data_IF_562104192425
#
_entry.id   IF_562104192425
#
_cell.length_a   1.000
_cell.length_b   1.000
_cell.length_c   1.000
_cell.angle_alpha   90.00
_cell.angle_beta   90.00
_cell.angle_gamma   90.00
#
_symmetry.space_group_name_H-M   'P 1'
#
loop_
_entity.id
_entity.type
_entity.pdbx_description
1 polymer ?
#
# COMPACT_ATOMS: atom_id res chain seq x y z
N UNK A 1 56.34 29.90 75.18
CA UNK A 1 56.27 30.17 73.53
C UNK A 1 56.04 28.97 73.10
N UNK A 2 54.89 28.34 72.18
CA UNK A 2 54.21 27.83 71.31
C UNK A 2 54.41 26.35 71.97
N UNK A 3 53.30 25.27 71.86
CA UNK A 3 52.15 24.95 71.51
C UNK A 3 52.19 24.25 69.93
N UNK A 4 52.66 23.18 70.09
CA UNK A 4 52.35 22.04 68.82
C UNK A 4 51.89 21.03 69.01
N UNK A 5 50.67 21.08 68.44
CA UNK A 5 49.40 20.21 68.39
C UNK A 5 49.44 18.90 67.93
N UNK A 6 49.36 18.09 68.69
CA UNK A 6 48.92 16.35 68.07
C UNK A 6 47.79 16.73 67.22
N UNK A 7 48.14 15.56 65.51
CA UNK A 7 47.45 15.25 64.83
C UNK A 7 47.38 14.24 64.55
N UNK A 8 46.31 13.43 65.16
CA UNK A 8 46.45 11.84 65.05
C UNK A 8 45.92 11.69 63.13
N UNK A 9 46.65 10.43 62.25
CA UNK A 9 46.78 10.49 61.15
C UNK A 9 45.65 9.89 60.73
N UNK A 10 44.93 10.31 59.56
CA UNK A 10 43.43 9.86 59.26
C UNK A 10 44.19 8.20 58.58
N UNK A 11 43.58 7.18 58.88
CA UNK A 11 44.19 5.93 57.98
C UNK A 11 43.12 6.00 56.93
N UNK A 12 43.79 6.25 55.68
CA UNK A 12 43.60 6.56 54.23
C UNK A 12 43.44 5.13 53.91
N UNK A 13 41.73 4.71 53.72
CA UNK A 13 41.21 3.54 53.66
C UNK A 13 41.65 3.31 51.96
N UNK A 14 42.41 2.72 51.40
CA UNK A 14 42.65 2.67 49.78
C UNK A 14 41.79 1.30 49.75
N UNK A 15 40.33 1.67 49.16
CA UNK A 15 39.43 0.83 48.28
C UNK A 15 40.71 -0.47 47.73
N UNK A 16 40.65 -1.62 47.69
CA UNK A 16 41.74 -2.06 46.94
C UNK A 16 41.43 -2.72 45.59
N UNK A 17 42.10 -2.09 45.05
CA UNK A 17 42.63 -1.99 43.32
C UNK A 17 41.39 -3.09 42.37
N UNK A 18 41.67 -4.28 42.76
CA UNK A 18 40.76 -5.31 42.38
C UNK A 18 39.16 -5.18 42.05
N UNK A 19 38.75 -4.37 43.65
CA UNK A 19 37.09 -4.06 43.57
C UNK A 19 37.12 -2.84 42.73
N UNK A 20 37.94 -1.96 41.99
CA UNK A 20 37.72 -0.49 41.60
C UNK A 20 37.46 -1.29 40.15
N UNK A 21 38.57 -2.47 40.04
CA UNK A 21 38.59 -2.88 38.24
C UNK A 21 37.48 -3.80 37.87
N UNK A 22 36.69 -4.19 39.09
CA UNK A 22 35.65 -5.62 38.72
C UNK A 22 34.76 -4.52 38.33
N UNK A 23 34.21 -3.17 39.32
CA UNK A 23 33.53 -2.31 39.07
C UNK A 23 33.70 -1.57 37.92
N UNK A 24 34.83 -1.18 37.67
CA UNK A 24 35.13 -0.64 35.82
C UNK A 24 34.59 -1.76 35.16
N UNK A 25 34.76 -3.09 34.89
CA UNK A 25 34.34 -4.05 34.37
C UNK A 25 32.96 -4.11 34.42
N UNK A 26 32.14 -4.16 35.29
CA UNK A 26 30.65 -4.53 35.57
C UNK A 26 30.26 -2.93 34.86
N UNK A 27 30.21 -1.83 34.96
CA UNK A 27 29.67 -0.89 34.73
C UNK A 27 30.12 -0.63 33.06
N UNK A 28 31.20 -1.10 32.37
CA UNK A 28 31.40 -1.35 30.92
C UNK A 28 30.47 -2.61 30.22
N UNK A 29 30.43 -3.15 31.28
CA UNK A 29 29.96 -4.80 31.07
C UNK A 29 28.05 -4.18 30.35
N UNK A 30 27.48 -3.14 31.70
CA UNK A 30 26.23 -2.37 31.83
C UNK A 30 26.22 -1.44 30.90
N UNK A 31 26.82 -0.52 30.29
CA UNK A 31 26.67 0.56 29.33
C UNK A 31 26.83 -0.14 28.05
N UNK A 32 27.51 -1.34 27.92
CA UNK A 32 27.52 -2.48 26.48
C UNK A 32 26.14 -2.60 26.46
N UNK A 33 25.72 -3.59 27.17
CA UNK A 33 23.94 -4.63 27.06
C UNK A 33 23.48 -3.22 27.26
N UNK A 34 23.14 -1.77 27.65
CA UNK A 34 22.74 -0.61 27.38
C UNK A 34 22.63 0.04 25.79
N UNK A 35 23.51 -0.35 25.49
CA UNK A 35 23.66 0.07 23.89
C UNK A 35 23.33 -0.76 23.14
N UNK A 36 23.43 -2.17 22.82
CA UNK A 36 22.95 -3.06 23.02
C UNK A 36 21.06 -3.02 22.71
N UNK A 37 20.49 -3.07 23.96
CA UNK A 37 18.89 -2.92 23.99
C UNK A 37 18.49 -1.78 23.47
N UNK A 38 19.53 -0.45 23.59
CA UNK A 38 18.74 0.74 22.60
C UNK A 38 18.86 0.42 20.92
N UNK A 39 20.00 0.07 20.68
CA UNK A 39 20.25 -0.33 18.91
C UNK A 39 19.16 -1.31 18.83
N UNK A 40 18.64 -2.33 19.49
CA UNK A 40 17.83 -3.38 18.84
C UNK A 40 16.02 -2.58 19.27
N UNK A 41 16.24 -1.87 20.35
CA UNK A 41 14.83 -1.12 20.12
C UNK A 41 14.70 -0.07 19.56
N UNK A 42 15.78 0.65 18.74
CA UNK A 42 15.99 1.47 17.53
C UNK A 42 15.25 0.38 16.49
N UNK A 43 15.78 -0.69 16.09
CA UNK A 43 15.85 -1.50 14.90
C UNK A 43 14.25 -1.73 14.82
N UNK A 44 13.58 -2.02 15.98
CA UNK A 44 12.35 -2.42 16.34
C UNK A 44 11.16 -1.53 15.82
N UNK A 45 11.65 0.32 16.21
CA UNK A 45 11.00 1.02 15.97
C UNK A 45 11.01 1.54 14.07
N UNK A 46 12.04 0.78 13.71
CA UNK A 46 12.43 1.15 12.17
C UNK A 46 11.60 0.65 11.51
N UNK A 47 11.39 -1.10 11.74
CA UNK A 47 10.26 -2.24 11.12
C UNK A 47 9.26 -1.69 11.84
N UNK A 48 8.99 -1.31 13.12
CA UNK A 48 7.75 -1.03 12.96
C UNK A 48 6.98 0.42 12.07
N UNK A 49 7.86 1.06 11.35
CA UNK A 49 7.73 2.59 10.70
C UNK A 49 7.63 2.03 9.30
N UNK A 50 8.36 0.96 8.91
CA UNK A 50 8.56 0.84 7.65
C UNK A 50 6.90 -0.17 7.10
N UNK A 51 6.38 -1.27 8.22
CA UNK A 51 5.22 -1.77 8.00
C UNK A 51 3.79 -0.74 8.30
N UNK A 52 4.05 0.05 8.73
CA UNK A 52 3.43 1.77 8.89
C UNK A 52 3.13 2.26 7.33
N UNK A 53 4.26 2.62 7.00
CA UNK A 53 4.62 3.44 6.09
C UNK A 53 4.39 2.50 4.52
N UNK A 54 4.55 1.56 4.19
CA UNK A 54 4.25 0.66 3.56
C UNK A 54 3.04 0.33 3.80
N UNK A 55 1.59 -0.36 4.57
CA UNK A 55 0.76 -0.52 4.51
C UNK A 55 0.04 1.30 4.10
N UNK A 56 0.32 2.19 4.53
CA UNK A 56 -0.08 3.53 4.52
C UNK A 56 -0.16 3.65 2.67
N UNK A 57 1.46 3.44 2.02
CA UNK A 57 1.60 3.48 0.74
C UNK A 57 0.72 2.49 0.05
N UNK A 58 0.11 1.45 0.34
CA UNK A 58 -0.77 0.21 -0.46
C UNK A 58 -2.12 1.02 -0.39
N UNK A 59 -2.58 1.49 0.49
CA UNK A 59 -3.90 1.93 0.49
C UNK A 59 -3.67 3.06 -0.51
N UNK A 60 -2.88 4.02 0.00
CA UNK A 60 -3.13 5.30 -1.31
C UNK A 60 -2.63 5.00 -2.89
N UNK A 61 -2.51 3.92 -2.92
CA UNK A 61 -1.80 3.38 -4.46
C UNK A 61 -3.38 2.55 -4.47
N UNK A 62 -4.22 2.37 -3.93
CA UNK A 62 -5.32 1.86 -4.18
C UNK A 62 -6.02 2.80 -4.40
N UNK A 63 -6.38 3.82 -3.72
CA UNK A 63 -6.72 4.63 -3.67
C UNK A 63 -6.56 5.56 -5.15
N UNK A 64 -5.41 5.71 -5.69
CA UNK A 64 -4.93 6.44 -6.31
C UNK A 64 -5.26 5.55 -8.06
N UNK A 65 -5.43 3.95 -7.40
CA UNK A 65 -5.77 3.34 -9.00
C UNK A 65 -7.08 3.88 -9.25
N UNK A 66 -8.08 3.41 -8.24
CA UNK A 66 -10.08 3.71 -8.27
C UNK A 66 -9.64 5.44 -8.81
N UNK A 67 -9.22 6.74 -7.97
CA UNK A 67 -9.38 7.73 -8.53
C UNK A 67 -8.92 7.76 -10.31
N UNK A 68 -7.66 7.18 -10.65
CA UNK A 68 -7.27 7.39 -12.00
C UNK A 68 -8.44 5.88 -13.06
N UNK A 69 -9.35 5.14 -12.55
CA UNK A 69 -10.68 4.70 -13.03
C UNK A 69 -11.58 5.54 -13.06
N UNK A 70 -12.10 6.11 -12.16
CA UNK A 70 -13.33 6.62 -11.85
C UNK A 70 -12.83 8.47 -13.18
N UNK A 71 -12.17 8.65 -12.84
CA UNK A 71 -11.27 9.91 -14.19
C UNK A 71 -11.70 9.22 -15.43
N UNK A 72 -11.15 8.18 -15.79
CA UNK A 72 -11.59 7.29 -17.36
C UNK A 72 -12.59 7.48 -17.07
N UNK A 73 -14.03 6.32 -16.20
CA UNK A 73 -15.47 6.74 -16.38
C UNK A 73 -15.87 7.97 -16.88
N UNK A 74 -15.30 8.91 -15.75
CA UNK A 74 -16.24 10.48 -16.08
C UNK A 74 -15.87 11.20 -17.62
N UNK A 75 -14.38 10.89 -18.06
CA UNK A 75 -14.27 11.10 -19.28
C UNK A 75 -15.04 10.80 -20.14
N UNK A 76 -15.40 9.30 -20.21
CA UNK A 76 -15.57 8.13 -21.68
C UNK A 76 -17.48 8.72 -21.38
N UNK A 77 -18.03 9.03 -20.41
CA UNK A 77 -19.48 8.95 -20.15
C UNK A 77 -19.73 10.26 -20.32
N UNK A 78 -18.66 11.11 -19.91
CA UNK A 78 -19.06 12.79 -21.01
C UNK A 78 -18.81 12.88 -21.99
N UNK A 79 -17.65 12.13 -22.76
CA UNK A 79 -17.58 11.90 -24.66
C UNK A 79 -19.20 11.08 -24.83
N UNK A 80 -19.73 10.14 -24.63
CA UNK A 80 -21.06 9.14 -24.88
C UNK A 80 -22.02 10.87 -24.70
N UNK A 81 -22.23 11.13 -23.72
CA UNK A 81 -23.44 12.68 -23.48
C UNK A 81 -23.09 12.89 -24.40
N UNK A 82 -21.81 14.08 -24.95
CA UNK A 82 -22.02 14.79 -26.06
C UNK A 82 -21.93 14.15 -27.17
N UNK A 83 -21.66 13.00 -27.43
CA UNK A 83 -21.76 11.78 -28.88
C UNK A 83 -23.43 11.86 -29.26
N UNK A 84 -24.40 11.21 -28.07
CA UNK A 84 -25.41 11.15 -28.14
C UNK A 84 -26.41 12.48 -28.61
N UNK A 85 -25.97 13.53 -27.95
CA UNK A 85 -26.65 14.95 -28.29
C UNK A 85 -26.22 15.33 -29.76
N UNK A 86 -25.12 14.90 -30.01
CA UNK A 86 -25.11 15.28 -31.34
C UNK A 86 -25.66 14.77 -32.22
N UNK A 87 -25.74 13.08 -31.60
CA UNK A 87 -26.38 12.22 -32.93
C UNK A 87 -28.34 12.71 -33.38
N UNK A 88 -28.82 13.23 -32.02
CA UNK A 88 -30.10 13.39 -32.20
C UNK A 88 -30.22 15.13 -33.35
N UNK A 89 -29.20 15.58 -33.21
CA UNK A 89 -29.21 16.55 -34.19
C UNK A 89 -28.64 16.20 -35.68
N UNK A 90 -30.20 15.85 -36.65
CA UNK A 90 -29.74 15.52 -37.85
C UNK A 90 -29.43 16.52 -38.87
N UNK A 91 -27.76 17.08 -38.77
CA UNK A 91 -27.48 18.18 -39.50
C UNK A 91 -28.19 17.47 -40.92
N UNK A 92 -28.19 18.88 -41.82
CA UNK A 92 -29.02 18.38 -43.22
C UNK A 92 -27.65 18.42 -44.03
N UNK A 93 -27.60 17.26 -44.65
CA UNK A 93 -26.32 17.02 -45.56
C UNK A 93 -25.00 16.21 -44.54
N UNK A 94 -25.23 16.16 -43.52
CA UNK A 94 -24.07 15.12 -42.26
C UNK A 94 -23.88 13.91 -42.71
N UNK A 95 -24.53 13.05 -43.80
CA UNK A 95 -24.31 11.77 -43.61
C UNK A 95 -23.23 10.95 -43.70
N UNK A 96 -21.82 11.66 -43.82
CA UNK A 96 -20.73 11.07 -43.35
C UNK A 96 -19.91 10.81 -41.76
N UNK A 97 -20.40 11.92 -41.12
CA UNK A 97 -19.98 11.85 -39.73
C UNK A 97 -20.35 10.68 -38.34
N UNK A 98 -21.57 9.82 -39.21
CA UNK A 98 -21.76 8.89 -37.91
C UNK A 98 -20.97 8.12 -38.03
N UNK A 99 -20.17 7.40 -39.05
CA UNK A 99 -19.16 6.26 -38.82
C UNK A 99 -18.45 6.41 -37.44
N UNK A 100 -17.77 7.42 -37.48
CA UNK A 100 -16.89 7.91 -36.16
C UNK A 100 -17.57 8.33 -35.12
N UNK A 101 -18.36 8.65 -35.32
CA UNK A 101 -19.24 9.38 -34.08
C UNK A 101 -20.19 7.82 -33.05
N UNK A 102 -20.53 6.36 -34.08
CA UNK A 102 -20.27 5.01 -33.67
C UNK A 102 -19.07 4.35 -33.25
N UNK A 103 -18.01 4.97 -33.75
CA UNK A 103 -16.81 4.06 -33.67
C UNK A 103 -16.60 4.41 -31.99
N UNK A 104 -16.70 6.45 -31.81
CA UNK A 104 -16.73 7.06 -30.34
C UNK A 104 -17.06 6.24 -29.64
N UNK A 105 -18.41 6.07 -29.75
CA UNK A 105 -19.57 5.72 -28.53
C UNK A 105 -19.09 4.32 -28.53
N UNK A 106 -18.53 3.08 -29.12
CA UNK A 106 -18.35 1.57 -28.37
C UNK A 106 -16.93 1.41 -28.30
N UNK A 107 -15.99 2.84 -28.70
CA UNK A 107 -14.45 3.30 -27.86
C UNK A 107 -14.55 3.16 -26.14
N UNK A 108 -15.66 4.31 -26.25
CA UNK A 108 -15.80 5.13 -25.24
C UNK A 108 -16.54 4.14 -23.91
N UNK A 109 -17.50 3.14 -25.03
CA UNK A 109 -18.19 2.26 -23.66
C UNK A 109 -16.96 0.73 -23.16
N UNK A 110 -16.88 0.50 -24.08
CA UNK A 110 -15.88 -0.39 -24.08
C UNK A 110 -14.78 -0.25 -22.74
N UNK A 111 -14.33 1.09 -23.12
CA UNK A 111 -13.41 1.69 -22.00
C UNK A 111 -14.14 2.00 -20.72
N UNK A 112 -15.59 2.24 -20.78
CA UNK A 112 -15.78 2.04 -19.10
C UNK A 112 -15.96 0.94 -18.62
N UNK A 113 -16.02 -0.26 -19.40
CA UNK A 113 -16.57 -1.54 -18.60
C UNK A 113 -14.97 -2.05 -18.16
N UNK A 114 -14.09 -1.49 -18.83
CA UNK A 114 -12.72 -2.11 -17.89
C UNK A 114 -12.13 -1.36 -17.03
N UNK A 115 -13.04 0.21 -17.00
CA UNK A 115 -12.44 0.86 -15.77
C UNK A 115 -12.96 0.69 -14.65
N UNK A 116 -14.45 0.30 -15.19
CA UNK A 116 -15.56 -0.81 -13.78
C UNK A 116 -14.78 -1.98 -13.20
N UNK A 117 -13.91 -2.98 -14.27
CA UNK A 117 -13.63 -4.01 -13.54
C UNK A 117 -11.91 -3.59 -12.91
N UNK A 118 -12.07 -2.59 -12.56
CA UNK A 118 -10.32 -2.05 -11.87
C UNK A 118 -10.97 -1.78 -10.46
N UNK A 119 -12.23 -0.93 -10.89
CA UNK A 119 -12.50 -0.26 -9.63
C UNK A 119 -13.43 -1.74 -8.52
N UNK A 120 -13.25 -2.44 -9.55
CA UNK A 120 -14.23 -4.02 -8.54
C UNK A 120 -13.67 -4.27 -7.56
N UNK A 121 -13.84 -4.71 -6.67
CA UNK A 121 -13.53 -5.29 -5.15
C UNK A 121 -12.88 -6.96 -5.45
N UNK A 122 -11.30 -7.21 -5.53
CA UNK A 122 -10.85 -8.29 -6.34
C UNK A 122 -10.81 -9.42 -5.11
N UNK A 123 -11.37 -10.05 -4.02
CA UNK A 123 -11.47 -11.06 -3.60
C UNK A 123 -10.97 -12.53 -3.68
N UNK A 124 -11.08 -13.09 -4.81
CA UNK A 124 -11.05 -14.25 -5.62
C UNK A 124 -8.97 -14.08 -5.71
N UNK A 125 -8.55 -13.56 -6.07
CA UNK A 125 -7.04 -13.46 -6.10
C UNK A 125 -6.27 -14.27 -5.05
N UNK A 126 -6.65 -13.25 -3.63
CA UNK A 126 -6.05 -13.81 -2.32
C UNK A 126 -6.38 -15.17 -1.85
N UNK A 127 -7.30 -15.52 -2.46
CA UNK A 127 -7.42 -16.96 -2.08
C UNK A 127 -6.77 -18.56 -3.13
N UNK A 128 -6.44 -17.73 -4.15
CA UNK A 128 -5.93 -18.72 -5.01
C UNK A 128 -4.56 -18.81 -5.05
N UNK A 129 -3.80 -16.96 -4.77
CA UNK A 129 -2.66 -17.12 -4.67
C UNK A 129 -1.37 -17.19 -3.02
N UNK A 130 -1.70 -17.34 -2.51
CA UNK A 130 -1.61 -17.99 -1.29
C UNK A 130 -1.73 -19.17 -0.92
N UNK A 131 -1.32 -20.33 -1.03
CA UNK A 131 -1.45 -21.42 -0.25
C UNK A 131 -1.60 -21.35 1.24
N UNK A 132 -2.33 -21.40 1.84
CA UNK A 132 -2.45 -21.59 3.46
C UNK A 132 -1.14 -22.18 4.47
N UNK A 133 -0.67 -21.61 4.31
CA UNK A 133 1.19 -21.58 5.37
C UNK A 133 0.65 -21.18 6.69
N UNK A 134 0.31 -21.73 7.67
CA UNK A 134 -0.04 -21.54 8.56
C UNK A 134 0.25 -20.60 9.76
N UNK A 135 -1.12 -19.75 10.36
CA UNK A 135 -1.57 -20.12 10.50
C UNK A 135 -3.15 -19.77 9.01
N UNK A 136 -4.35 -20.46 9.55
CA UNK A 136 -4.57 -20.67 8.51
C UNK A 136 -5.78 -19.85 7.91
N UNK A 137 -5.73 -18.75 8.85
CA UNK A 137 -6.68 -17.48 8.97
C UNK A 137 -5.70 -16.23 8.85
N UNK A 138 -5.46 -15.69 8.30
CA UNK A 138 -5.32 -13.89 8.36
C UNK A 138 -5.98 -13.29 9.08
N UNK A 139 -5.30 -12.96 10.83
CA UNK A 139 -6.17 -12.10 11.22
C UNK A 139 -6.16 -10.65 10.80
N UNK A 140 -5.46 -10.42 10.10
CA UNK A 140 -5.49 -8.85 9.89
C UNK A 140 -6.21 -8.85 8.99
N UNK A 141 -6.57 -9.49 8.18
CA UNK A 141 -7.34 -9.29 6.89
C UNK A 141 -9.32 -9.88 7.09
N UNK A 142 -9.79 -8.87 6.64
CA UNK A 142 -11.04 -8.56 7.11
C UNK A 142 -12.05 -9.88 6.70
N UNK A 143 -11.38 -10.50 5.74
CA UNK A 143 -12.89 -11.38 4.48
C UNK A 143 -12.12 -12.56 5.14
N UNK A 144 -10.79 -12.98 6.04
CA UNK A 144 -10.36 -14.11 6.95
C UNK A 144 -11.27 -13.94 8.60
N UNK A 145 -11.09 -13.40 8.73
CA UNK A 145 -10.97 -13.10 10.53
C UNK A 145 -12.78 -12.95 10.51
N UNK A 146 -13.37 -12.29 9.86
CA UNK A 146 -14.92 -12.56 9.98
C UNK A 146 -15.86 -14.11 9.71
N UNK A 147 -14.82 -15.08 9.77
CA UNK A 147 -15.09 -16.26 10.02
C UNK A 147 -15.39 -16.73 11.10
N UNK A 148 -14.47 -16.02 12.10
CA UNK A 148 -14.23 -16.14 13.64
C UNK A 148 -15.07 -15.47 14.60
N UNK A 149 -16.06 -15.79 15.76
CA UNK A 149 -16.37 -15.14 16.78
C UNK A 149 -15.79 -14.40 17.22
N UNK A 150 -16.26 -12.92 18.07
CA UNK A 150 -15.47 -12.00 18.84
C UNK A 150 -14.58 -12.39 19.92
N UNK A 151 -15.02 -13.67 20.72
CA UNK A 151 -14.34 -14.17 21.50
C UNK A 151 -12.86 -14.82 20.91
N UNK A 152 -13.45 -15.50 19.72
CA UNK A 152 -12.10 -16.31 19.04
C UNK A 152 -11.10 -15.44 18.40
N UNK A 153 -11.77 -14.62 17.92
CA UNK A 153 -11.08 -13.64 17.19
C UNK A 153 -9.83 -12.61 18.27
N UNK A 154 -10.51 -12.34 19.33
CA UNK A 154 -9.78 -11.74 20.55
C UNK A 154 -8.47 -12.72 21.21
N UNK A 155 -8.95 -13.75 21.39
CA UNK A 155 -8.02 -15.16 21.93
C UNK A 155 -6.65 -14.95 20.89
N UNK A 156 -6.86 -15.44 19.59
CA UNK A 156 -6.16 -15.84 18.44
C UNK A 156 -5.26 -14.44 18.08
N UNK A 157 -5.69 -13.06 17.89
CA UNK A 157 -4.88 -11.55 18.03
C UNK A 157 -3.95 -11.66 19.21
N UNK A 158 -4.32 -12.05 20.88
CA UNK A 158 -3.89 -11.66 21.58
C UNK A 158 -2.69 -12.92 21.63
N UNK A 159 -2.86 -13.98 21.12
CA UNK A 159 -1.58 -15.03 20.39
C UNK A 159 -0.69 -14.64 19.50
N UNK A 160 -1.40 -14.16 18.42
CA UNK A 160 -0.28 -13.73 17.73
C UNK A 160 0.62 -12.14 18.08
N UNK A 161 -0.24 -11.29 18.51
CA UNK A 161 0.86 -9.94 19.21
C UNK A 161 1.53 -10.59 20.11
N UNK A 162 1.70 -11.67 21.54
CA UNK A 162 2.84 -12.21 22.33
C UNK A 162 3.79 -13.02 20.93
N UNK A 163 3.32 -13.38 19.79
CA UNK A 163 4.81 -14.22 19.07
C UNK A 163 4.72 -12.46 17.85
N UNK A 164 6.22 -12.33 18.54
CA UNK A 164 6.83 -11.48 17.16
C UNK A 164 6.64 -11.25 15.96
N UNK A 165 7.46 -12.96 16.05
CA UNK A 165 8.07 -13.35 14.81
C UNK A 165 6.76 -13.93 13.38
N UNK A 166 5.47 -14.63 14.74
CA UNK A 166 4.68 -14.79 14.19
C UNK A 166 3.28 -13.31 13.41
N UNK A 167 3.80 -12.31 14.18
CA UNK A 167 3.26 -11.08 13.65
C UNK A 167 3.81 -10.18 12.71
N UNK A 168 5.29 -10.71 12.65
CA UNK A 168 5.91 -9.98 11.71
C UNK A 168 5.60 -11.26 10.20
N UNK A 169 5.50 -12.03 10.34
CA UNK A 169 5.40 -13.16 9.02
C UNK A 169 3.55 -12.65 8.62
N UNK A 170 2.34 -11.94 9.55
CA UNK A 170 1.29 -12.44 9.11
C UNK A 170 1.40 -11.03 8.54
N UNK A 171 1.87 -9.34 9.03
CA UNK A 171 2.46 -8.44 8.43
C UNK A 171 3.12 -8.81 7.06
N UNK A 172 3.83 -9.45 6.66
CA UNK A 172 4.52 -9.74 5.20
C UNK A 172 3.76 -10.03 4.46
N UNK A 173 2.93 -11.46 4.94
CA UNK A 173 2.18 -11.78 3.94
C UNK A 173 0.94 -11.02 3.43
N UNK A 174 0.25 -10.28 4.27
CA UNK A 174 -0.65 -9.24 4.36
C UNK A 174 -0.54 -8.41 3.57
N UNK A 175 0.95 -7.66 3.24
CA UNK A 175 1.35 -6.82 2.34
C UNK A 175 1.66 -7.31 0.96
N UNK A 176 1.93 -7.99 0.78
CA UNK A 176 1.96 -9.43 -0.35
C UNK A 176 1.13 -9.23 -1.02
N UNK A 177 0.24 -9.62 -0.25
CA UNK A 177 -1.40 -10.03 -0.55
C UNK A 177 -2.14 -8.69 -1.17
N UNK A 178 -1.97 -7.44 0.08
CA UNK A 178 -2.22 -6.37 -0.56
C UNK A 178 -1.57 -5.38 -2.27
N UNK A 179 -0.16 -6.31 -2.40
CA UNK A 179 0.44 -5.79 -3.41
C UNK A 179 0.36 -6.40 -4.81
N UNK A 180 -0.36 -7.88 -4.87
CA UNK A 180 -1.42 -9.24 -5.67
C UNK A 180 -2.43 -7.99 -6.24
N UNK A 181 -3.16 -7.62 -5.51
CA UNK A 181 -4.70 -7.24 -6.03
C UNK A 181 -4.26 -6.01 -6.21
N UNK A 182 -3.25 -5.33 -5.80
CA UNK A 182 -2.92 -3.68 -6.65
C UNK A 182 -2.17 -3.62 -8.09
N UNK A 183 -1.35 -4.85 -8.36
CA UNK A 183 -1.21 -5.28 -9.34
C UNK A 183 -2.00 -5.12 -10.76
N UNK A 184 -3.16 -6.28 -9.80
CA UNK A 184 -4.23 -6.52 -11.16
C UNK A 184 -4.73 -5.40 -11.69
N UNK A 185 -5.25 -4.31 -10.20
CA UNK A 185 -5.80 -3.58 -10.30
C UNK A 185 -5.36 -2.75 -11.61
N UNK A 186 -3.74 -2.21 -11.25
CA UNK A 186 -3.02 -1.26 -12.19
C UNK A 186 -2.94 -1.78 -13.57
N UNK A 187 -2.85 -3.01 -13.71
CA UNK A 187 -2.93 -3.99 -14.88
C UNK A 187 -4.38 -3.53 -15.71
N UNK A 188 -5.03 -3.75 -15.08
CA UNK A 188 -6.85 -3.94 -16.07
C UNK A 188 -6.50 -1.95 -15.95
N UNK A 189 -6.42 -1.05 -15.57
CA UNK A 189 -6.25 0.04 -15.72
C UNK A 189 -5.28 0.79 -16.99
N UNK A 190 -4.27 0.18 -16.78
CA UNK A 190 -3.13 0.15 -18.52
C UNK A 190 -4.10 -0.35 -19.54
N UNK A 191 -4.74 -1.25 -19.53
CA UNK A 191 -5.08 -2.04 -20.47
C UNK A 191 -6.15 -0.95 -20.71
N UNK A 192 -7.24 -0.27 -20.32
CA UNK A 192 -8.19 0.84 -20.45
C UNK A 192 -7.73 1.73 -21.38
N UNK A 193 -6.50 2.28 -20.55
CA UNK A 193 -5.89 3.50 -21.06
C UNK A 193 -5.43 3.36 -22.26
N UNK A 194 -4.46 2.22 -22.69
CA UNK A 194 -3.86 2.04 -23.82
C UNK A 194 -5.13 1.73 -25.34
N UNK A 195 -6.50 0.95 -24.90
CA UNK A 195 -7.17 0.81 -25.60
C UNK A 195 -8.18 1.97 -25.74
N UNK A 196 -8.39 2.99 -24.76
CA UNK A 196 -9.04 4.45 -24.99
C UNK A 196 -8.07 5.05 -25.73
N UNK A 197 -6.93 5.28 -26.01
CA UNK A 197 -5.76 6.28 -26.58
C UNK A 197 -5.67 5.55 -27.95
N UNK A 198 -5.23 4.52 -27.94
CA UNK A 198 -5.80 3.33 -29.43
C UNK A 198 -7.28 4.08 -30.27
N UNK A 199 -8.04 3.84 -29.45
CA UNK A 199 -9.26 4.01 -30.18
C UNK A 199 -9.67 5.42 -30.43
N UNK A 200 -9.34 6.15 -29.48
CA UNK A 200 -9.55 7.67 -29.67
C UNK A 200 -8.94 8.27 -30.37
N UNK A 201 -7.88 7.77 -31.08
CA UNK A 201 -6.72 8.41 -31.95
C UNK A 201 -7.30 8.31 -33.35
N UNK A 202 -8.24 6.58 -33.35
CA UNK A 202 -8.60 6.00 -35.06
C UNK A 202 -9.57 7.09 -34.83
N UNK A 203 -10.71 7.63 -33.98
CA UNK A 203 -11.77 8.37 -34.07
C UNK A 203 -11.79 9.02 -34.86
N UNK A 204 -10.51 10.18 -34.27
CA UNK A 204 -9.75 11.57 -34.58
C UNK A 204 -9.35 11.24 -36.02
N UNK A 205 -8.78 10.28 -36.57
CA UNK A 205 -8.42 10.50 -38.01
C UNK A 205 -9.43 9.59 -38.63
N UNK A 206 -10.27 8.69 -38.46
CA UNK A 206 -11.29 8.72 -38.80
C UNK A 206 -12.43 9.62 -39.24
N UNK A 207 -12.44 10.54 -38.29
CA UNK A 207 -12.94 12.04 -38.18
C UNK A 207 -12.46 12.59 -39.50
N UNK A 208 -11.52 12.81 -39.33
CA UNK A 208 -10.48 14.37 -40.18
C UNK A 208 -10.70 13.32 -41.36
N UNK A 209 -10.60 12.31 -41.78
CA UNK A 209 -10.64 11.77 -43.34
C UNK A 209 -11.85 11.87 -44.07
N UNK A 210 -13.22 11.65 -43.52
CA UNK A 210 -14.59 12.12 -43.71
C UNK A 210 -14.65 13.15 -44.21
N UNK A 211 -14.18 14.33 -43.08
CA UNK A 211 -14.11 15.59 -42.88
C UNK A 211 -13.71 16.04 -44.45
N UNK A 212 -12.06 15.75 -44.54
CA UNK A 212 -11.48 16.10 -45.72
C UNK A 212 -12.26 15.74 -46.99
N UNK A 213 -12.99 14.25 -47.51
CA UNK A 213 -13.47 13.23 -48.52
C UNK A 213 -14.76 14.26 -48.66
N UNK A 214 -15.21 15.07 -47.86
CA UNK A 214 -16.45 15.99 -47.75
C UNK A 214 -16.10 16.83 -48.45
N UNK A 215 -15.03 18.14 -48.38
CA UNK A 215 -14.76 19.23 -48.75
C UNK A 215 -14.65 18.71 -50.50
#
# INVERSE_FOLDING_TARGET
MTDQTNLPEEPTAQLPADQALEAALAEKKTKKEKKEKKKKKKASKGVETMFRTTLGNHLRLSEMADQKANLMITINTLLISITISSFLRPVAGADGLLIPEILLLIVSLITVVISIFATKPSFSLRKNVMPRIHPPIDLLFFGDYTQLSAAQYREQLQQLIANEEGLYNSMIDNIYAQGLVLSKKYRLLTVAYNFFMVGFSVVVLSSLVMLVARR
#
